data_IF_215274054961
#
_entry.id   IF_215274054961
#
_cell.length_a   1.000
_cell.length_b   1.000
_cell.length_c   1.000
_cell.angle_alpha   90.00
_cell.angle_beta   90.00
_cell.angle_gamma   90.00
#
_symmetry.space_group_name_H-M   'P 1'
#
loop_
_entity.id
_entity.type
_entity.pdbx_description
1 polymer ?
#
# COMPACT_ATOMS: atom_id res chain seq x y z
N UNK A 1 3.24 45.25 32.24
CA UNK A 1 3.51 44.25 33.80
C UNK A 1 4.54 42.95 32.69
N UNK A 2 4.93 42.24 32.94
CA UNK A 2 5.95 42.46 34.60
C UNK A 2 7.46 41.46 34.32
N UNK A 3 8.49 41.98 34.90
CA UNK A 3 9.59 40.87 34.48
C UNK A 3 9.55 39.87 35.89
N UNK A 4 10.40 38.66 35.63
CA UNK A 4 10.95 38.28 36.56
C UNK A 4 12.19 36.75 36.18
N UNK A 5 12.61 36.38 36.75
CA UNK A 5 13.98 35.78 36.64
C UNK A 5 14.30 34.81 37.02
N UNK A 6 14.73 33.55 36.34
CA UNK A 6 15.75 32.40 37.01
C UNK A 6 15.80 31.23 36.11
N UNK A 7 16.91 30.67 35.87
CA UNK A 7 17.77 30.48 36.38
C UNK A 7 18.74 29.83 36.78
N UNK A 8 19.76 28.61 36.25
CA UNK A 8 20.65 27.89 37.52
C UNK A 8 21.54 27.41 36.32
N UNK A 9 22.91 27.96 36.52
CA UNK A 9 24.28 27.24 36.21
C UNK A 9 25.02 26.01 36.71
N UNK A 10 25.29 25.09 35.86
CA UNK A 10 26.67 24.27 36.58
C UNK A 10 28.07 24.21 35.34
N UNK A 11 29.10 24.11 36.09
CA UNK A 11 29.96 24.58 35.53
C UNK A 11 31.38 24.63 36.33
N UNK A 12 32.17 23.64 37.06
CA UNK A 12 33.78 23.90 37.65
C UNK A 12 33.91 22.14 37.84
N UNK A 13 34.78 21.54 37.97
CA UNK A 13 36.49 22.32 37.25
C UNK A 13 37.38 20.77 37.65
N UNK A 14 38.87 21.20 36.71
CA UNK A 14 39.58 20.05 36.04
C UNK A 14 40.44 19.52 38.02
N UNK A 15 41.04 18.38 37.90
CA UNK A 15 42.60 17.83 38.69
C UNK A 15 43.11 16.54 37.48
N UNK A 16 44.16 16.42 37.40
CA UNK A 16 45.56 16.42 36.74
C UNK A 16 46.63 15.44 37.20
N UNK A 17 47.59 14.62 36.68
CA UNK A 17 48.67 14.56 37.31
C UNK A 17 48.62 12.49 38.11
N UNK A 18 49.76 11.94 37.24
CA UNK A 18 50.65 11.72 36.40
C UNK A 18 51.67 9.99 36.89
N UNK A 19 52.43 9.62 36.43
CA UNK A 19 52.98 9.98 34.92
C UNK A 19 54.45 8.86 34.89
N UNK A 20 54.70 8.57 33.34
CA UNK A 20 55.19 7.83 32.64
C UNK A 20 55.22 5.97 33.08
N UNK A 21 55.76 5.02 31.99
CA UNK A 21 56.33 4.05 32.34
C UNK A 21 56.52 3.17 31.13
N UNK A 22 57.70 3.21 30.19
CA UNK A 22 57.91 2.62 29.01
C UNK A 22 58.86 1.34 28.63
N UNK A 23 58.28 0.18 28.27
CA UNK A 23 59.29 -0.59 27.13
C UNK A 23 60.52 -1.09 27.09
N UNK A 24 60.95 -2.32 27.28
CA UNK A 24 61.21 -2.76 26.46
C UNK A 24 63.27 -3.46 26.33
N UNK A 25 63.56 -4.57 26.09
CA UNK A 25 64.87 -5.49 25.59
C UNK A 25 65.91 -5.72 25.76
N UNK A 26 66.47 -6.98 26.75
CA UNK A 26 67.99 -8.00 26.03
C UNK A 26 69.09 -6.61 25.87
N UNK A 27 69.99 -7.22 26.42
CA UNK A 27 70.61 -8.76 25.94
C UNK A 27 72.33 -8.97 26.73
N UNK A 28 73.14 -9.68 26.58
CA UNK A 28 73.64 -10.47 25.58
C UNK A 28 74.33 -11.55 26.53
N UNK A 29 74.68 -12.83 25.74
CA UNK A 29 76.01 -14.11 25.73
C UNK A 29 77.20 -13.96 27.47
N UNK A 30 77.62 -15.01 27.52
CA UNK A 30 78.41 -16.17 26.49
C UNK A 30 78.15 -17.31 26.96
N UNK A 31 79.54 -18.19 26.10
CA UNK A 31 79.99 -19.49 25.70
C UNK A 31 80.37 -19.98 26.70
N UNK A 32 80.51 -21.66 26.98
CA UNK A 32 80.73 -22.74 25.90
C UNK A 32 80.63 -23.84 26.98
N UNK A 33 80.84 -25.35 26.62
CA UNK A 33 81.39 -26.65 25.31
C UNK A 33 80.91 -27.59 25.12
N UNK A 34 81.14 -28.11 23.88
CA UNK A 34 80.90 -29.46 23.38
C UNK A 34 80.99 -30.98 23.85
N UNK A 35 80.15 -31.85 23.15
CA UNK A 35 80.75 -33.24 22.71
C UNK A 35 79.55 -34.38 23.40
N UNK A 36 78.52 -34.88 23.01
CA UNK A 36 77.94 -36.13 22.28
C UNK A 36 79.16 -37.33 22.90
N UNK A 37 78.72 -38.59 23.84
CA UNK A 37 78.94 -39.45 23.32
C UNK A 37 77.10 -40.61 23.62
N UNK A 38 77.02 -41.46 22.37
CA UNK A 38 75.52 -42.60 22.74
C UNK A 38 76.61 -43.90 21.98
N UNK A 39 75.96 -45.17 22.51
CA UNK A 39 74.64 -45.18 22.87
C UNK A 39 74.06 -45.94 23.99
N UNK A 40 73.16 -47.23 24.70
CA UNK A 40 72.13 -47.58 23.68
C UNK A 40 70.93 -47.73 24.36
N UNK A 41 69.44 -47.55 23.66
CA UNK A 41 68.59 -48.26 23.87
C UNK A 41 67.69 -49.01 25.25
N UNK A 42 67.16 -48.59 25.82
CA UNK A 42 66.09 -49.39 26.07
C UNK A 42 64.55 -48.80 25.61
N UNK A 43 63.71 -50.00 25.49
CA UNK A 43 62.46 -49.31 24.45
C UNK A 43 61.17 -49.13 25.61
N UNK A 44 60.77 -47.60 24.83
CA UNK A 44 59.77 -47.58 25.10
C UNK A 44 58.65 -47.01 23.84
N UNK A 45 57.70 -48.11 23.54
CA UNK A 45 56.57 -47.70 22.38
C UNK A 45 56.38 -46.25 22.77
N UNK A 46 55.74 -45.99 21.61
CA UNK A 46 55.15 -44.40 21.21
C UNK A 46 53.54 -44.70 21.01
N UNK A 47 52.69 -44.23 21.81
CA UNK A 47 51.23 -44.66 21.60
C UNK A 47 51.55 -43.41 19.97
N UNK A 48 50.88 -43.94 18.67
CA UNK A 48 50.66 -42.94 18.21
C UNK A 48 49.50 -42.26 18.55
N UNK A 49 48.85 -41.06 18.44
CA UNK A 49 48.32 -39.96 18.56
C UNK A 49 46.93 -40.24 17.37
N UNK A 50 45.83 -41.10 17.09
CA UNK A 50 45.30 -40.91 16.17
C UNK A 50 44.84 -39.41 16.27
N UNK A 51 44.17 -38.89 14.60
CA UNK A 51 44.53 -37.44 14.61
C UNK A 51 43.31 -37.26 14.96
N UNK A 52 42.47 -36.75 16.08
CA UNK A 52 41.32 -36.33 16.12
C UNK A 52 40.87 -35.84 15.05
N UNK A 53 39.73 -36.44 13.81
CA UNK A 53 38.49 -36.09 13.50
C UNK A 53 37.82 -34.97 14.18
N UNK A 54 38.12 -33.53 13.31
CA UNK A 54 37.31 -32.71 14.00
C UNK A 54 35.93 -33.23 13.18
N UNK A 55 34.91 -33.52 13.95
CA UNK A 55 33.60 -33.47 13.64
C UNK A 55 33.25 -32.31 12.96
N UNK A 56 32.82 -32.25 11.63
CA UNK A 56 32.53 -30.99 10.82
C UNK A 56 31.77 -30.24 11.37
N UNK A 57 31.60 -28.71 12.19
CA UNK A 57 31.13 -27.88 12.26
C UNK A 57 29.60 -27.77 11.33
N UNK A 58 28.43 -28.27 12.19
CA UNK A 58 27.21 -28.40 11.66
C UNK A 58 26.32 -26.84 11.86
N UNK A 59 27.15 -26.37 10.73
CA UNK A 59 26.87 -24.97 10.64
C UNK A 59 25.41 -24.71 10.43
N UNK A 60 24.17 -24.06 11.19
CA UNK A 60 22.77 -24.29 10.99
C UNK A 60 22.67 -23.25 9.71
N UNK A 61 21.62 -23.93 9.28
CA UNK A 61 21.16 -23.19 7.85
C UNK A 61 20.46 -22.09 8.28
N UNK A 62 21.17 -20.86 7.68
CA UNK A 62 21.21 -19.65 7.35
C UNK A 62 19.31 -19.72 6.95
N UNK A 63 18.53 -19.10 7.89
CA UNK A 63 16.88 -19.27 7.82
C UNK A 63 16.17 -17.51 7.62
N UNK A 64 15.84 -16.85 6.55
CA UNK A 64 15.20 -15.45 6.99
C UNK A 64 13.35 -16.07 7.20
N UNK A 65 13.47 -15.40 7.80
CA UNK A 65 11.51 -15.65 8.17
C UNK A 65 10.98 -13.97 7.73
N UNK A 66 10.21 -13.86 6.67
CA UNK A 66 9.31 -12.60 6.47
C UNK A 66 8.16 -13.09 7.16
N UNK A 67 7.27 -11.40 7.87
CA UNK A 67 6.26 -11.62 8.74
C UNK A 67 5.52 -10.40 8.56
N UNK A 68 4.15 -10.55 8.74
CA UNK A 68 3.42 -9.26 8.37
C UNK A 68 3.43 -8.50 10.00
N UNK A 69 4.05 -7.23 9.49
CA UNK A 69 4.51 -6.35 10.71
C UNK A 69 3.26 -6.04 12.33
N UNK A 70 1.90 -6.24 11.82
CA UNK A 70 1.22 -6.16 13.01
C UNK A 70 0.45 -7.32 13.78
N UNK A 71 0.33 -8.08 13.10
CA UNK A 71 0.01 -9.84 13.51
C UNK A 71 1.68 -10.53 14.18
N UNK A 72 2.19 -10.48 13.42
CA UNK A 72 3.84 -11.14 13.99
C UNK A 72 3.99 -12.40 13.10
N UNK A 73 2.76 -12.81 12.01
CA UNK A 73 2.63 -14.26 11.76
C UNK A 73 4.21 -14.11 10.27
N UNK A 74 4.10 -15.20 10.40
CA UNK A 74 5.87 -15.97 9.36
C UNK A 74 4.28 -16.18 8.20
N UNK A 75 4.87 -15.05 7.42
CA UNK A 75 4.13 -15.50 6.06
C UNK A 75 5.35 -15.88 5.57
N UNK A 76 6.83 -16.15 5.32
CA UNK A 76 7.43 -17.76 5.01
C UNK A 76 8.71 -17.59 5.47
N UNK A 77 9.26 -19.22 5.17
CA UNK A 77 10.82 -18.87 5.91
C UNK A 77 11.52 -18.87 4.35
N UNK A 78 12.51 -18.96 4.28
CA UNK A 78 14.01 -19.08 3.35
C UNK A 78 15.53 -19.34 3.25
N UNK A 79 15.54 -20.51 2.64
CA UNK A 79 17.09 -21.20 3.28
C UNK A 79 17.61 -20.43 1.85
N UNK A 80 18.30 -18.96 1.89
CA UNK A 80 18.89 -18.58 1.03
C UNK A 80 19.49 -19.11 0.04
N UNK A 81 20.81 -20.33 0.54
CA UNK A 81 21.21 -20.54 -0.12
C UNK A 81 20.77 -21.89 -0.90
N UNK A 82 19.68 -22.65 -0.53
CA UNK A 82 18.91 -23.77 -1.22
C UNK A 82 18.20 -22.92 -2.77
N UNK A 83 18.05 -21.50 -2.24
CA UNK A 83 17.21 -20.87 -3.75
C UNK A 83 18.50 -20.03 -4.33
N UNK A 84 19.62 -19.81 -4.34
CA UNK A 84 20.16 -19.85 -5.03
C UNK A 84 21.44 -18.77 -4.81
N UNK A 85 21.28 -18.27 -3.38
CA UNK A 85 22.13 -16.85 -2.75
C UNK A 85 23.74 -17.63 -3.07
N UNK A 86 24.26 -16.14 -3.24
CA UNK A 86 25.94 -16.47 -3.30
C UNK A 86 26.21 -17.57 -4.59
N UNK A 87 25.68 -18.45 -5.10
CA UNK A 87 25.69 -19.00 -6.39
C UNK A 87 25.54 -18.56 -7.66
N UNK A 88 23.90 -18.27 -7.55
CA UNK A 88 23.53 -17.87 -8.56
C UNK A 88 22.35 -16.31 -8.49
N UNK A 89 22.86 -15.40 -7.76
CA UNK A 89 22.33 -14.12 -7.06
C UNK A 89 21.07 -13.27 -8.22
N UNK A 90 21.25 -13.47 -9.38
CA UNK A 90 20.60 -13.18 -10.86
C UNK A 90 19.22 -13.98 -10.89
N UNK A 91 19.09 -15.29 -10.72
CA UNK A 91 18.04 -15.77 -10.49
C UNK A 91 17.53 -16.09 -9.05
N UNK A 92 18.39 -16.03 -7.95
CA UNK A 92 17.72 -15.80 -6.72
C UNK A 92 17.06 -14.58 -6.33
N UNK A 93 17.38 -13.09 -6.90
CA UNK A 93 16.86 -12.10 -6.75
C UNK A 93 15.29 -12.18 -8.06
N UNK A 94 15.48 -12.72 -8.89
CA UNK A 94 14.18 -13.10 -9.67
C UNK A 94 13.15 -13.82 -9.02
N UNK A 95 13.61 -14.82 -8.76
CA UNK A 95 12.80 -15.77 -7.37
C UNK A 95 12.05 -14.49 -6.73
N UNK A 96 12.68 -13.88 -5.99
CA UNK A 96 12.27 -13.19 -4.93
C UNK A 96 11.57 -12.07 -5.32
N UNK A 97 11.28 -11.48 -6.46
CA UNK A 97 10.94 -10.69 -7.61
C UNK A 97 9.14 -10.70 -7.78
N UNK A 98 9.58 -12.56 -8.50
CA UNK A 98 8.26 -13.12 -8.55
C UNK A 98 7.52 -13.39 -7.79
N UNK A 99 8.09 -13.32 -5.97
CA UNK A 99 7.21 -13.95 -5.02
C UNK A 99 6.68 -12.64 -4.10
N UNK A 100 7.48 -11.20 -4.81
CA UNK A 100 6.54 -10.03 -4.03
C UNK A 100 5.51 -9.35 -4.37
N UNK A 101 5.63 -9.73 -6.12
CA UNK A 101 4.53 -9.68 -6.65
C UNK A 101 3.74 -10.31 -6.67
N UNK A 102 3.42 -11.96 -6.31
CA UNK A 102 2.32 -12.52 -5.50
C UNK A 102 2.22 -12.02 -4.97
N UNK A 103 2.89 -11.49 -3.60
CA UNK A 103 2.32 -11.40 -1.89
C UNK A 103 1.19 -9.62 -2.45
N UNK A 104 2.35 -8.82 -3.25
CA UNK A 104 1.44 -7.43 -3.23
C UNK A 104 -0.08 -7.97 -3.50
N UNK A 105 0.03 -8.88 -5.22
CA UNK A 105 -1.62 -8.86 -5.91
C UNK A 105 -2.20 -10.01 -5.79
N UNK A 106 -1.69 -10.77 -4.89
CA UNK A 106 -2.36 -11.88 -4.54
C UNK A 106 -1.95 -12.43 -5.93
N UNK A 107 -2.79 -14.18 -5.73
CA UNK A 107 -3.26 -15.16 -7.00
C UNK A 107 -4.36 -15.42 -6.93
N UNK A 108 -5.08 -16.47 -7.93
CA UNK A 108 -6.13 -17.18 -8.04
C UNK A 108 -6.97 -17.64 -6.83
N UNK A 109 -6.36 -18.05 -5.88
CA UNK A 109 -6.73 -18.61 -4.74
C UNK A 109 -6.40 -17.72 -3.02
N UNK A 110 -5.47 -17.22 -3.58
CA UNK A 110 -5.01 -16.16 -2.15
C UNK A 110 -5.04 -14.79 -2.09
N UNK A 111 -5.07 -14.07 -1.26
CA UNK A 111 -5.60 -11.99 -1.39
C UNK A 111 -4.25 -11.80 -1.20
N UNK A 112 -3.69 -10.52 -2.05
CA UNK A 112 -2.64 -9.93 -2.13
C UNK A 112 -2.74 -8.81 -0.45
N UNK A 113 -1.38 -8.57 -0.41
CA UNK A 113 -1.63 -7.28 0.93
C UNK A 113 -1.48 -6.05 0.16
N UNK A 114 -1.73 -5.76 -1.00
CA UNK A 114 -2.13 -4.54 -1.96
C UNK A 114 -3.72 -4.38 -1.60
N UNK A 115 -4.46 -3.21 -0.98
CA UNK A 115 -5.58 -3.07 -0.71
C UNK A 115 -6.09 -1.52 -1.57
N UNK A 116 -6.83 -1.69 -2.09
CA UNK A 116 -7.36 -0.04 -2.58
C UNK A 116 -8.27 0.33 -1.35
N UNK A 117 -7.81 2.10 -1.30
CA UNK A 117 -8.68 2.38 -0.69
C UNK A 117 -10.19 2.49 -0.69
N UNK A 118 -11.00 2.38 -0.15
CA UNK A 118 -11.94 2.27 0.32
C UNK A 118 -12.08 3.94 0.84
N UNK A 119 -12.86 4.73 0.24
CA UNK A 119 -13.13 6.10 0.60
C UNK A 119 -13.97 6.14 1.74
N UNK A 120 -13.55 7.29 2.93
CA UNK A 120 -14.37 6.99 4.47
C UNK A 120 -16.32 7.96 3.80
N UNK A 121 -17.35 7.29 4.61
CA UNK A 121 -18.90 8.33 4.17
C UNK A 121 -19.40 8.82 5.49
N UNK A 122 -20.09 9.74 5.01
CA UNK A 122 -20.56 10.84 5.82
C UNK A 122 -22.21 9.76 6.04
N UNK A 123 -22.38 9.52 7.58
CA UNK A 123 -23.10 9.68 8.15
C UNK A 123 -24.69 10.26 8.18
N UNK A 124 -26.02 9.48 7.94
CA UNK A 124 -27.05 10.36 8.30
C UNK A 124 -26.88 11.31 9.35
N UNK A 125 -26.68 10.89 10.56
CA UNK A 125 -25.94 12.10 11.78
C UNK A 125 -25.13 12.45 11.72
N UNK A 126 -24.28 12.42 11.19
CA UNK A 126 -22.97 13.80 10.36
C UNK A 126 -21.88 13.09 10.76
N UNK A 127 -22.07 11.83 11.55
CA UNK A 127 -20.73 11.47 12.04
C UNK A 127 -19.81 10.46 10.68
N UNK A 128 -18.39 10.38 10.91
CA UNK A 128 -17.90 9.57 9.43
C UNK A 128 -17.79 7.83 9.66
N UNK A 129 -18.81 7.48 8.95
CA UNK A 129 -18.79 5.66 8.47
C UNK A 129 -17.17 5.67 7.91
N UNK A 130 -16.10 5.25 8.56
CA UNK A 130 -14.77 4.43 7.79
C UNK A 130 -14.72 3.72 6.59
N UNK A 131 -13.85 3.30 6.01
CA UNK A 131 -13.73 2.82 5.06
C UNK A 131 -12.14 1.96 5.10
N UNK A 132 -11.63 1.84 3.80
CA UNK A 132 -9.78 1.36 4.34
C UNK A 132 -9.04 2.07 3.80
N UNK A 133 -7.99 2.22 4.49
CA UNK A 133 -6.81 2.73 3.71
C UNK A 133 -6.40 1.88 2.60
N UNK A 134 -5.48 3.25 1.91
CA UNK A 134 -4.92 2.01 0.82
C UNK A 134 -3.49 1.50 1.26
N UNK A 135 -3.48 0.19 1.27
CA UNK A 135 -2.26 -0.76 1.60
C UNK A 135 -1.14 -0.83 0.11
N UNK A 136 -0.09 -0.94 0.10
CA UNK A 136 0.98 -1.33 -0.67
C UNK A 136 2.01 -1.90 -0.51
N UNK A 137 2.45 -2.97 -0.79
CA UNK A 137 3.51 -3.74 -0.20
C UNK A 137 4.94 -3.29 -1.34
N UNK A 138 5.73 -2.78 -0.67
CA UNK A 138 6.83 -2.09 -1.67
C UNK A 138 7.98 -3.46 -1.96
N UNK A 139 7.64 -3.90 -3.37
CA UNK A 139 8.56 -5.42 -4.00
C UNK A 139 9.51 -5.51 -4.07
N UNK A 140 10.46 -4.21 -4.40
CA UNK A 140 12.07 -3.67 -4.22
C UNK A 140 12.59 -4.14 -2.94
N UNK A 141 11.94 -3.21 -2.10
CA UNK A 141 12.14 -3.33 -0.65
C UNK A 141 11.90 -4.69 0.38
N UNK A 142 10.98 -5.08 -0.26
CA UNK A 142 10.96 -6.61 0.51
C UNK A 142 12.20 -7.14 -0.19
N UNK A 143 12.56 -7.35 -1.21
CA UNK A 143 13.23 -8.13 -1.96
C UNK A 143 14.74 -7.83 -1.61
N UNK A 144 15.06 -6.33 -1.34
CA UNK A 144 16.40 -5.90 -1.23
C UNK A 144 16.92 -6.15 0.74
N UNK A 145 15.34 -6.23 1.19
CA UNK A 145 15.42 -6.41 2.92
C UNK A 145 15.99 -7.62 2.79
N UNK A 146 15.72 -8.72 2.43
CA UNK A 146 15.49 -10.11 2.06
C UNK A 146 16.73 -10.48 1.74
N UNK A 147 17.65 -9.89 0.92
CA UNK A 147 18.97 -10.28 0.28
C UNK A 147 19.92 -9.75 1.47
N UNK A 148 19.48 -8.98 2.00
CA UNK A 148 20.47 -8.18 2.97
C UNK A 148 20.36 -9.58 4.27
N UNK A 149 19.23 -9.52 4.81
CA UNK A 149 18.54 -10.45 6.09
C UNK A 149 19.48 -11.82 5.29
N UNK A 150 19.69 -12.05 4.15
CA UNK A 150 20.63 -13.34 3.54
C UNK A 150 21.49 -14.02 4.10
N UNK A 151 22.73 -13.10 4.70
CA UNK A 151 24.08 -12.98 4.79
C UNK A 151 24.17 -13.59 6.34
N UNK A 152 23.30 -13.45 6.88
CA UNK A 152 23.24 -13.83 8.04
C UNK A 152 22.26 -14.51 8.98
N UNK A 153 20.77 -14.33 8.63
CA UNK A 153 20.02 -15.25 8.59
C UNK A 153 18.46 -13.65 9.56
N UNK A 154 18.20 -14.24 9.89
CA UNK A 154 16.93 -13.33 11.05
C UNK A 154 15.31 -13.39 10.49
N UNK A 155 15.08 -11.86 10.43
CA UNK A 155 13.59 -11.44 10.33
C UNK A 155 13.34 -10.10 9.46
N UNK A 156 12.46 -10.66 8.79
CA UNK A 156 12.23 -9.64 7.59
C UNK A 156 10.54 -9.17 7.82
N UNK A 157 10.33 -8.33 8.24
CA UNK A 157 8.80 -7.27 8.24
C UNK A 157 8.54 -6.79 6.88
N UNK A 158 7.15 -6.90 6.35
CA UNK A 158 6.35 -7.14 5.41
C UNK A 158 6.78 -5.30 5.09
N UNK A 159 7.08 -4.35 3.94
CA UNK A 159 7.29 -2.84 4.05
C UNK A 159 6.17 -2.82 3.65
N UNK A 160 4.99 -2.62 4.69
CA UNK A 160 3.77 -2.42 4.27
C UNK A 160 3.21 -0.65 4.38
N UNK A 161 3.17 -0.03 3.12
CA UNK A 161 2.89 1.54 3.06
C UNK A 161 1.01 1.78 3.58
N UNK A 162 0.87 2.43 4.47
CA UNK A 162 -0.49 2.16 4.88
C UNK A 162 -0.80 4.14 4.50
N UNK A 163 -1.60 4.44 3.38
CA UNK A 163 -2.27 6.08 3.65
C UNK A 163 -3.61 5.88 3.70
N UNK A 164 -3.85 6.12 4.67
CA UNK A 164 -5.37 7.21 4.55
C UNK A 164 -5.81 8.23 4.13
N UNK A 165 -7.51 8.31 4.37
CA UNK A 165 -7.79 9.36 3.63
C UNK A 165 -7.79 11.00 4.25
N UNK A 166 -7.11 11.63 3.60
CA UNK A 166 -6.65 12.92 3.99
C UNK A 166 -7.37 14.22 4.05
N UNK A 167 -8.47 14.28 5.28
CA UNK A 167 -8.57 15.25 5.76
C UNK A 167 -8.86 15.56 7.36
N UNK A 168 -9.46 16.44 7.40
CA UNK A 168 -9.80 16.55 9.43
C UNK A 168 -11.25 16.00 9.32
N UNK A 169 -11.32 14.73 10.62
CA UNK A 169 -12.52 14.07 10.53
C UNK A 169 -13.46 15.63 11.35
N UNK A 170 -13.52 16.77 12.18
CA UNK A 170 -14.22 17.65 12.58
C UNK A 170 -14.59 18.08 11.62
N UNK A 171 -14.32 18.29 10.23
CA UNK A 171 -14.54 18.73 8.87
C UNK A 171 -15.60 17.98 8.30
N UNK A 172 -15.64 16.85 8.44
CA UNK A 172 -16.53 16.16 7.59
C UNK A 172 -18.27 16.56 7.57
N UNK A 173 -18.62 17.25 8.51
CA UNK A 173 -20.27 17.52 8.22
C UNK A 173 -20.17 19.08 7.96
N UNK A 174 -19.02 19.79 7.69
CA UNK A 174 -19.35 21.00 6.63
C UNK A 174 -18.63 20.42 5.59
N UNK A 175 -18.30 19.45 4.98
CA UNK A 175 -18.25 19.23 3.62
C UNK A 175 -19.43 19.17 2.58
N UNK A 176 -20.67 19.18 3.11
CA UNK A 176 -22.26 19.14 2.44
C UNK A 176 -22.59 20.93 2.88
N UNK A 177 -21.61 22.15 2.80
CA UNK A 177 -21.92 22.75 3.03
C UNK A 177 -22.09 24.04 1.71
N UNK A 178 -21.29 23.43 0.58
CA UNK A 178 -21.09 24.29 -0.62
C UNK A 178 -20.96 23.28 -1.96
N UNK A 179 -21.68 23.42 -3.03
CA UNK A 179 -21.76 23.10 -4.10
C UNK A 179 -20.58 23.41 -4.77
N UNK A 180 -19.45 22.45 -5.42
CA UNK A 180 -18.23 22.86 -6.41
C UNK A 180 -18.08 22.42 -7.80
N UNK A 181 -18.82 21.19 -8.47
CA UNK A 181 -19.31 20.40 -8.86
C UNK A 181 -20.21 19.94 -9.22
N UNK A 182 -20.92 19.83 -10.38
CA UNK A 182 -22.34 19.76 -10.60
C UNK A 182 -22.83 18.68 -12.00
N UNK A 183 -23.35 17.65 -11.81
CA UNK A 183 -24.01 17.08 -13.21
C UNK A 183 -25.35 16.37 -13.07
N UNK A 184 -26.04 16.32 -14.58
CA UNK A 184 -27.18 15.76 -14.05
C UNK A 184 -27.84 15.22 -15.54
N UNK A 185 -27.73 13.16 -15.41
CA UNK A 185 -28.23 12.98 -16.58
C UNK A 185 -29.62 12.43 -16.37
N UNK A 186 -30.31 12.07 -17.09
CA UNK A 186 -32.11 11.88 -17.51
C UNK A 186 -31.81 9.69 -17.77
N UNK A 187 -33.12 9.35 -17.22
CA UNK A 187 -33.16 8.13 -17.96
C UNK A 187 -34.95 7.62 -17.48
N UNK A 188 -35.30 6.86 -18.31
CA UNK A 188 -37.31 6.28 -17.82
C UNK A 188 -37.03 5.58 -16.71
N UNK A 189 -38.36 6.37 -15.78
CA UNK A 189 -38.00 5.82 -14.90
C UNK A 189 -39.11 4.57 -14.62
N UNK A 190 -39.64 4.59 -15.82
CA UNK A 190 -40.70 3.58 -16.07
C UNK A 190 -40.29 2.35 -16.26
N UNK A 191 -38.90 2.49 -16.57
CA UNK A 191 -38.23 1.05 -16.58
C UNK A 191 -37.54 0.72 -14.58
N UNK A 192 -38.62 -0.20 -14.75
CA UNK A 192 -38.17 -0.63 -13.14
C UNK A 192 -37.23 -1.01 -12.68
N UNK A 193 -36.15 -1.97 -13.01
CA UNK A 193 -34.62 -2.84 -13.10
C UNK A 193 -33.78 -1.43 -13.43
N UNK A 194 -33.56 -1.00 -14.79
CA UNK A 194 -33.08 0.32 -14.92
C UNK A 194 -32.82 1.18 -14.05
N UNK A 195 -34.26 1.41 -13.19
CA UNK A 195 -34.46 2.77 -12.22
C UNK A 195 -33.68 2.38 -10.73
N UNK A 196 -34.13 0.97 -10.59
CA UNK A 196 -32.94 0.37 -9.46
C UNK A 196 -31.88 0.25 -9.64
N UNK A 197 -31.53 -0.04 -10.40
CA UNK A 197 -29.83 -0.50 -10.83
C UNK A 197 -29.25 1.10 -10.60
N UNK A 198 -29.94 2.43 -11.20
CA UNK A 198 -29.20 3.30 -10.65
C UNK A 198 -29.68 4.32 -9.30
N UNK A 199 -30.24 3.76 -8.82
CA UNK A 199 -31.07 4.30 -7.60
C UNK A 199 -29.56 3.05 -6.29
N UNK A 200 -29.67 1.87 -6.95
CA UNK A 200 -28.48 1.41 -5.75
C UNK A 200 -26.69 2.19 -6.07
N UNK A 201 -26.27 2.15 -7.21
CA UNK A 201 -25.28 2.41 -7.79
C UNK A 201 -25.01 4.15 -7.05
N UNK A 202 -25.89 4.87 -7.40
CA UNK A 202 -25.63 6.19 -7.26
C UNK A 202 -25.35 5.89 -5.30
N UNK A 203 -25.98 4.94 -4.58
CA UNK A 203 -26.24 5.42 -3.05
C UNK A 203 -25.38 4.77 -2.82
N UNK A 204 -24.68 3.71 -2.95
CA UNK A 204 -23.13 3.19 -2.89
C UNK A 204 -21.67 4.50 -3.18
N UNK A 205 -22.00 5.11 -4.25
CA UNK A 205 -21.41 6.61 -4.29
C UNK A 205 -21.52 7.59 -3.13
N UNK A 206 -22.83 8.00 -3.25
CA UNK A 206 -23.22 8.80 -2.06
C UNK A 206 -22.87 8.81 -0.62
N UNK A 207 -22.71 10.24 -0.45
CA UNK A 207 -21.92 10.47 0.88
C UNK A 207 -20.76 10.24 0.88
N UNK A 208 -20.13 9.95 -0.23
CA UNK A 208 -18.76 9.64 -0.12
C UNK A 208 -17.37 10.64 -0.02
N UNK A 209 -16.67 10.74 1.01
CA UNK A 209 -15.67 11.76 1.59
C UNK A 209 -14.34 11.22 0.61
N UNK A 210 -13.67 12.48 0.01
CA UNK A 210 -12.69 11.86 -0.51
C UNK A 210 -11.48 13.34 0.11
N UNK A 211 -10.54 12.73 0.68
CA UNK A 211 -9.60 13.32 1.11
C UNK A 211 -8.23 13.84 0.20
N UNK A 212 -7.50 14.89 0.17
CA UNK A 212 -6.65 15.41 -0.98
C UNK A 212 -5.44 14.15 -1.16
N UNK A 213 -5.67 14.32 -2.29
CA UNK A 213 -4.79 12.88 -2.93
C UNK A 213 -5.17 11.61 -2.98
N UNK A 214 -6.54 11.02 -2.24
CA UNK A 214 -7.18 10.38 -2.24
C UNK A 214 -7.86 9.77 -3.82
N UNK A 215 -7.94 8.87 -4.49
CA UNK A 215 -7.90 7.84 -5.74
C UNK A 215 -9.35 7.41 -5.11
N UNK A 216 -9.86 7.65 -5.77
CA UNK A 216 -11.66 7.15 -6.01
C UNK A 216 -11.47 6.18 -6.82
N UNK A 217 -12.32 4.99 -6.86
CA UNK A 217 -12.22 3.96 -7.70
C UNK A 217 -13.98 3.40 -7.80
N UNK A 218 -14.44 3.82 -9.27
CA UNK A 218 -16.06 3.28 -9.01
C UNK A 218 -16.38 1.88 -8.38
N UNK A 219 -15.46 0.86 -9.27
CA UNK A 219 -15.86 -0.46 -8.93
C UNK A 219 -15.34 -0.90 -7.81
N UNK A 220 -14.81 -0.12 -6.69
CA UNK A 220 -14.25 -0.43 -5.94
C UNK A 220 -15.57 -0.26 -4.98
N UNK A 221 -16.01 1.16 -5.13
CA UNK A 221 -17.01 1.64 -4.07
C UNK A 221 -18.81 0.98 -4.43
N UNK A 222 -18.56 1.01 -5.87
CA UNK A 222 -20.23 0.07 -6.28
C UNK A 222 -19.84 -1.48 -5.82
N UNK A 223 -19.07 -1.83 -6.15
CA UNK A 223 -18.97 -3.92 -5.87
C UNK A 223 -19.59 -3.99 -7.28
N UNK A 224 -20.02 -5.74 -6.99
CA UNK A 224 -20.53 -6.22 -8.05
C UNK A 224 -21.65 -5.92 -8.80
N UNK A 225 -22.06 -6.00 -9.83
CA UNK A 225 -23.32 -5.47 -10.35
C UNK A 225 -24.38 -7.38 -10.95
N UNK A 226 -25.01 -7.83 -9.32
CA UNK A 226 -25.26 -9.19 -9.78
C UNK A 226 -26.71 -9.29 -9.13
N UNK A 227 -27.49 -10.03 -9.07
CA UNK A 227 -28.94 -10.42 -8.69
C UNK A 227 -28.68 -10.71 -6.51
N UNK A 228 -27.65 -10.84 -6.22
CA UNK A 228 -26.77 -11.26 -4.82
C UNK A 228 -27.10 -9.66 -3.90
N UNK A 229 -26.55 -8.96 -4.56
CA UNK A 229 -26.19 -7.46 -4.35
C UNK A 229 -27.71 -6.20 -4.83
N UNK A 230 -29.11 -7.31 -5.31
CA UNK A 230 -29.83 -6.57 -5.68
C UNK A 230 -30.26 -5.67 -6.96
N UNK A 231 -29.04 -6.10 -8.07
CA UNK A 231 -29.16 -5.36 -9.35
C UNK A 231 -30.32 -6.04 -10.26
N UNK A 232 -30.42 -6.09 -11.18
CA UNK A 232 -31.96 -6.09 -11.63
C UNK A 232 -32.19 -6.50 -13.31
N UNK A 233 -32.72 -7.14 -14.11
CA UNK A 233 -32.31 -7.14 -15.59
C UNK A 233 -32.74 -5.83 -16.03
N UNK A 234 -31.63 -5.55 -16.74
CA UNK A 234 -31.97 -3.61 -17.49
C UNK A 234 -31.51 -4.43 -19.09
N UNK A 235 -31.80 -2.76 -20.09
CA UNK A 235 -30.47 -2.72 -21.20
C UNK A 235 -29.54 -2.28 -20.80
N UNK A 236 -28.89 -2.78 -21.21
CA UNK A 236 -27.17 -2.42 -21.29
C UNK A 236 -25.98 -2.82 -22.63
N UNK A 237 -25.06 -2.02 -22.90
CA UNK A 237 -24.19 -1.96 -23.93
C UNK A 237 -23.03 -3.22 -23.71
N UNK A 238 -23.07 -4.30 -24.71
CA UNK A 238 -22.33 -5.26 -24.57
C UNK A 238 -21.86 -5.67 -26.07
N UNK A 239 -20.35 -5.61 -26.23
CA UNK A 239 -19.67 -5.56 -27.62
C UNK A 239 -20.38 -4.74 -28.74
N UNK A 240 -21.22 -3.93 -28.96
CA UNK A 240 -21.64 -2.88 -29.67
C UNK A 240 -22.90 -3.34 -30.19
N UNK A 241 -23.76 -3.95 -29.32
CA UNK A 241 -25.28 -4.38 -29.32
C UNK A 241 -25.88 -3.84 -27.85
N UNK A 242 -26.98 -3.52 -27.90
CA UNK A 242 -27.79 -3.40 -26.51
C UNK A 242 -28.51 -4.69 -26.68
N UNK A 243 -28.39 -5.27 -25.09
CA UNK A 243 -28.75 -6.47 -24.64
C UNK A 243 -29.44 -6.44 -23.57
N UNK A 244 -30.17 -7.12 -22.67
CA UNK A 244 -30.41 -7.55 -21.40
C UNK A 244 -29.62 -8.24 -20.65
N UNK A 245 -29.00 -7.60 -19.66
CA UNK A 245 -27.89 -7.78 -18.79
C UNK A 245 -28.69 -7.68 -16.99
N UNK A 246 -27.88 -7.97 -15.96
CA UNK A 246 -27.87 -7.48 -14.52
C UNK A 246 -26.97 -6.39 -14.45
N UNK A 247 -27.75 -5.11 -13.67
CA UNK A 247 -27.07 -3.46 -13.87
C UNK A 247 -26.99 -2.65 -14.97
N UNK A 248 -27.63 -3.29 -16.46
CA UNK A 248 -28.00 -2.08 -16.77
C UNK A 248 -28.65 -0.34 -16.29
N UNK A 249 -27.90 0.26 -16.36
CA UNK A 249 -28.09 1.61 -16.20
C UNK A 249 -26.63 1.90 -15.24
N UNK A 250 -25.51 1.40 -14.72
CA UNK A 250 -24.63 1.55 -13.59
C UNK A 250 -23.30 2.79 -14.44
N UNK A 251 -23.58 2.26 -15.81
CA UNK A 251 -22.44 3.05 -16.74
C UNK A 251 -22.94 4.66 -16.94
N UNK A 252 -24.37 4.91 -16.33
CA UNK A 252 -24.67 6.37 -16.17
C UNK A 252 -24.18 7.03 -15.20
N UNK A 253 -24.39 6.39 -14.26
CA UNK A 253 -24.03 6.41 -12.47
C UNK A 253 -22.32 7.31 -12.71
N UNK A 254 -21.56 6.22 -13.00
CA UNK A 254 -20.39 6.04 -14.04
C UNK A 254 -20.35 7.54 -14.60
N UNK A 255 -20.95 7.87 -15.23
CA UNK A 255 -20.74 9.27 -16.35
C UNK A 255 -20.98 10.34 -15.99
N UNK A 256 -22.33 10.29 -14.87
CA UNK A 256 -22.68 11.83 -14.39
C UNK A 256 -21.23 11.85 -13.08
N UNK A 257 -20.94 11.31 -12.71
CA UNK A 257 -20.06 11.13 -12.04
C UNK A 257 -18.66 12.15 -12.18
N UNK A 258 -18.46 11.36 -13.42
CA UNK A 258 -17.33 12.13 -14.30
C UNK A 258 -17.57 13.10 -14.31
N UNK A 259 -19.03 13.51 -15.31
CA UNK A 259 -18.95 15.17 -15.46
C UNK A 259 -19.31 15.93 -14.24
N UNK A 260 -19.62 15.61 -12.87
CA UNK A 260 -19.36 16.11 -11.92
C UNK A 260 -17.99 16.70 -11.12
N UNK A 261 -17.34 15.70 -11.42
CA UNK A 261 -15.87 15.96 -10.90
C UNK A 261 -14.97 16.81 -12.25
N UNK A 262 -14.94 16.41 -13.46
CA UNK A 262 -14.62 17.11 -13.94
C UNK A 262 -14.32 18.33 -14.38
N UNK A 263 -15.27 19.09 -13.93
CA UNK A 263 -15.59 20.52 -13.76
C UNK A 263 -14.76 21.15 -12.82
N UNK A 264 -14.10 20.26 -11.94
CA UNK A 264 -12.62 20.37 -10.67
C UNK A 264 -11.09 20.47 -11.26
N UNK A 265 -10.96 19.87 -12.51
CA UNK A 265 -9.80 19.13 -12.96
C UNK A 265 -8.94 18.30 -11.74
N UNK A 266 -10.09 17.22 -11.49
CA UNK A 266 -9.28 15.92 -11.34
C UNK A 266 -8.36 15.30 -11.66
N UNK A 267 -7.46 14.39 -11.12
CA UNK A 267 -6.36 13.98 -11.67
C UNK A 267 -7.17 12.43 -12.21
N UNK A 268 -7.36 12.33 -13.78
CA UNK A 268 -7.73 10.89 -14.10
C UNK A 268 -6.72 9.96 -14.22
N UNK A 269 -6.65 8.83 -13.15
CA UNK A 269 -6.01 7.70 -12.90
C UNK A 269 -6.24 6.29 -14.02
N UNK A 270 -7.63 6.64 -14.77
CA UNK A 270 -8.85 5.57 -15.40
C UNK A 270 -9.68 6.27 -15.58
N UNK A 271 -10.19 5.84 -17.16
CA UNK A 271 -10.85 6.91 -17.25
C UNK A 271 -11.00 5.97 -19.34
N UNK A 272 -12.22 5.19 -19.30
CA UNK A 272 -12.73 4.41 -20.23
C UNK A 272 -14.24 5.23 -21.32
N UNK A 273 -13.77 5.03 -22.83
CA UNK A 273 -15.34 5.32 -23.40
C UNK A 273 -16.10 3.71 -23.79
N UNK A 274 -17.37 4.51 -23.97
CA UNK A 274 -17.59 3.29 -25.03
C UNK A 274 -17.57 3.13 -26.83
N UNK A 275 -18.17 2.03 -26.51
CA UNK A 275 -17.44 2.06 -28.31
C UNK A 275 -19.15 2.33 -29.57
N UNK A 276 -20.18 2.84 -28.34
CA UNK A 276 -21.44 3.35 -29.28
C UNK A 276 -21.71 4.73 -28.50
N UNK A 277 -22.73 5.55 -29.01
CA UNK A 277 -23.22 6.28 -28.21
C UNK A 277 -24.32 6.22 -27.12
N UNK A 278 -24.30 7.06 -26.60
CA UNK A 278 -25.26 6.10 -24.37
C UNK A 278 -26.28 7.03 -24.63
N UNK A 279 -27.02 7.83 -25.14
CA UNK A 279 -28.06 8.96 -25.61
C UNK A 279 -28.03 9.81 -23.76
N UNK A 280 -27.57 9.39 -22.94
CA UNK A 280 -27.57 9.99 -21.65
C UNK A 280 -26.46 11.09 -21.06
N UNK A 281 -25.97 11.12 -21.84
CA UNK A 281 -24.37 12.49 -21.96
C UNK A 281 -24.27 12.82 -23.24
N UNK A 282 -23.45 13.57 -24.09
CA UNK A 282 -22.63 14.21 -25.12
C UNK A 282 -21.59 13.22 -24.99
N UNK A 283 -21.16 12.95 -26.69
CA UNK A 283 -19.75 12.33 -27.36
C UNK A 283 -18.39 12.64 -26.22
N UNK A 284 -17.85 11.37 -25.82
CA UNK A 284 -16.81 11.60 -25.25
C UNK A 284 -17.07 11.89 -23.40
N UNK A 285 -18.33 12.82 -23.27
CA UNK A 285 -18.55 12.48 -21.87
C UNK A 285 -19.10 11.63 -21.38
N UNK A 286 -19.08 10.48 -21.39
CA UNK A 286 -18.91 9.14 -21.01
C UNK A 286 -17.62 8.46 -20.19
N UNK A 287 -18.43 7.83 -19.01
CA UNK A 287 -16.95 6.69 -18.24
C UNK A 287 -17.57 5.52 -18.60
N UNK A 288 -16.83 4.71 -19.31
CA UNK A 288 -17.03 3.29 -19.01
C UNK A 288 -16.85 2.55 -17.98
N UNK A 289 -17.94 1.74 -17.51
CA UNK A 289 -17.52 1.07 -16.06
C UNK A 289 -17.37 -1.13 -16.46
N UNK A 290 -16.99 -1.81 -15.46
CA UNK A 290 -17.10 -2.70 -15.55
C UNK A 290 -16.51 -3.57 -14.60
N UNK A 291 -17.43 -4.41 -13.43
CA UNK A 291 -16.97 -5.09 -12.32
C UNK A 291 -15.70 -6.40 -13.21
N UNK A 292 -15.18 -6.41 -12.03
CA UNK A 292 -13.52 -7.07 -12.34
C UNK A 292 -12.68 -6.68 -13.57
N UNK A 293 -12.90 -5.37 -14.57
CA UNK A 293 -12.95 -4.43 -15.98
C UNK A 293 -12.31 -3.50 -15.39
N UNK A 294 -12.71 -2.94 -16.87
CA UNK A 294 -12.52 -1.14 -16.86
C UNK A 294 -13.27 -0.79 -15.79
N UNK A 295 -12.57 0.38 -15.11
CA UNK A 295 -12.85 1.54 -13.76
C UNK A 295 -13.14 3.02 -14.54
N UNK A 296 -13.88 3.35 -13.78
CA UNK A 296 -13.02 4.90 -13.76
C UNK A 296 -12.54 5.43 -12.31
N UNK A 297 -11.51 5.70 -12.08
CA UNK A 297 -10.50 5.94 -11.44
C UNK A 297 -9.95 7.60 -11.18
N UNK A 298 -10.18 8.46 -10.12
CA UNK A 298 -9.60 9.77 -10.14
C UNK A 298 -8.97 10.25 -8.94
N UNK A 299 -8.22 10.91 -8.99
CA UNK A 299 -7.31 11.37 -7.79
C UNK A 299 -7.85 12.85 -7.13
N UNK A 300 -8.13 12.95 -6.02
CA UNK A 300 -8.93 14.36 -5.47
C UNK A 300 -7.60 15.43 -5.37
N UNK A 301 -7.31 15.99 -7.00
CA UNK A 301 -5.94 16.74 -7.19
C UNK A 301 -6.61 18.53 -7.02
N UNK A 302 -7.35 18.46 -6.08
CA UNK A 302 -7.92 20.00 -6.01
C UNK A 302 -7.51 20.80 -4.55
N UNK A 303 -6.94 20.11 -3.76
CA UNK A 303 -5.86 20.58 -2.60
C UNK A 303 -7.32 20.64 -1.45
N UNK A 304 -8.64 20.66 -1.37
CA UNK A 304 -9.03 20.43 -0.40
C UNK A 304 -10.20 19.45 -0.65
N UNK A 305 -10.79 18.73 0.98
CA UNK A 305 -11.50 17.64 1.05
C UNK A 305 -12.59 17.83 0.21
N UNK A 306 -13.22 17.07 -0.51
CA UNK A 306 -14.99 16.56 -1.56
C UNK A 306 -15.82 15.83 -0.77
N UNK A 307 -16.83 15.96 -0.73
CA UNK A 307 -18.17 15.08 -0.28
C UNK A 307 -18.94 14.97 -1.99
N UNK A 308 -18.91 13.70 -2.42
CA UNK A 308 -19.82 13.59 -3.45
C UNK A 308 -21.01 13.12 -2.78
N UNK A 309 -22.24 13.60 -3.40
CA UNK A 309 -23.57 13.64 -3.52
C UNK A 309 -24.36 12.65 -4.66
N UNK A 310 -24.79 11.83 -4.55
CA UNK A 310 -25.67 11.53 -5.43
C UNK A 310 -26.99 11.06 -5.18
N UNK A 311 -28.12 12.14 -6.39
CA UNK A 311 -29.36 12.52 -5.73
C UNK A 311 -30.50 11.50 -7.23
N UNK A 312 -31.16 10.48 -6.58
CA UNK A 312 -31.84 10.07 -7.79
C UNK A 312 -33.26 10.93 -7.43
N UNK A 313 -34.00 11.28 -8.30
CA UNK A 313 -35.55 11.81 -8.68
C UNK A 313 -35.99 11.89 -9.71
N UNK A 314 -37.28 11.13 -9.62
CA UNK A 314 -38.31 11.02 -11.05
C UNK A 314 -37.82 11.07 -12.30
N UNK A 315 -36.87 10.13 -12.58
CA UNK A 315 -35.97 9.85 -13.46
C UNK A 315 -34.94 10.95 -14.28
N UNK A 316 -34.20 11.33 -12.79
CA UNK A 316 -33.47 11.76 -13.38
C UNK A 316 -32.20 11.14 -12.15
N UNK A 317 -31.14 11.40 -12.56
CA UNK A 317 -29.59 11.33 -11.36
C UNK A 317 -28.75 12.53 -11.56
N UNK A 318 -28.78 13.14 -9.95
CA UNK A 318 -27.61 14.22 -10.51
C UNK A 318 -26.34 13.96 -9.38
N UNK A 319 -25.64 14.14 -9.84
CA UNK A 319 -24.25 13.74 -9.06
C UNK A 319 -23.47 15.33 -8.34
N UNK A 320 -23.31 15.65 -7.34
CA UNK A 320 -22.79 16.91 -6.58
C UNK A 320 -21.58 16.49 -6.24
N UNK A 321 -20.84 17.39 -6.22
CA UNK A 321 -19.54 17.39 -5.66
C UNK A 321 -19.62 18.84 -5.09
N UNK A 322 -18.84 18.86 -3.35
CA UNK A 322 -19.30 19.63 -2.24
C UNK A 322 -18.45 19.52 -1.49
N UNK A 323 -17.96 21.00 -1.06
CA UNK A 323 -17.05 21.00 0.01
C UNK A 323 -17.11 22.26 1.28
N UNK A 324 -16.86 22.25 2.25
CA UNK A 324 -17.15 23.68 2.76
C UNK A 324 -16.59 25.02 2.40
N UNK A 325 -17.31 26.11 3.41
CA UNK A 325 -17.00 27.42 2.58
C UNK A 325 -15.65 27.94 2.86
N UNK A 326 -15.02 27.73 3.84
CA UNK A 326 -13.39 27.48 4.07
C UNK A 326 -12.72 27.12 3.16
N UNK A 327 -13.06 26.19 2.50
CA UNK A 327 -12.25 25.34 1.37
C UNK A 327 -12.31 25.63 0.26
N UNK A 328 -13.99 26.36 -0.24
CA UNK A 328 -13.94 26.76 -1.23
C UNK A 328 -13.57 27.67 -2.00
N UNK A 329 -12.44 28.62 -1.09
CA UNK A 329 -11.74 29.93 -1.50
C UNK A 329 -10.26 29.24 -1.57
N UNK A 330 -10.02 27.94 -0.91
CA UNK A 330 -8.83 27.67 -1.28
C UNK A 330 -8.58 26.46 -2.13
N UNK A 331 -9.50 25.97 -2.75
CA UNK A 331 -9.62 25.39 -4.16
C UNK A 331 -8.53 25.04 -5.33
N UNK A 332 -8.13 24.76 -5.66
CA UNK A 332 -7.14 24.43 -6.70
C UNK A 332 -8.47 24.31 -8.00
N UNK A 333 -8.49 25.17 -8.74
CA UNK A 333 -9.34 24.76 -10.35
C UNK A 333 -8.73 24.75 -10.95
N UNK A 334 -8.73 23.79 -11.99
CA UNK A 334 -8.37 23.28 -13.22
C UNK A 334 -7.98 24.20 -14.47
N UNK A 335 -7.16 24.33 -14.87
CA UNK A 335 -6.89 25.40 -15.69
C UNK A 335 -6.99 24.94 -17.17
#
# INVERSE_FOLDING_TARGET
>A
MGRFFKGVWVLILAGCIGVSGCAQQTSVKDETEKKVVEPAEDQKVKEEQEPKEQEPEVVEPIVVKVIEPTTQEVVKSLTPIELGFGTDDAKYRNELGKWARELARGTETTAGFDRRMIPDKLGPDGQVIKGSPLIILEEEELVNSIIEASKEGGTVELPLYVTASSYEISDAARLDEVVVGKYTTYFNAGVAGRTKNIELSADAINNVILGVGDVFSFNTTVGPSDEAHGYQPAEEIVNKKLVMGIGGGICQTSSTLFNAVDVLGVGYVEKHHHSLSVGYVPKGRDATVSYGGKDFRFENTTGVPLLLKAIVSKGSLTVEVRTSKDYQTQMKKGI
#
